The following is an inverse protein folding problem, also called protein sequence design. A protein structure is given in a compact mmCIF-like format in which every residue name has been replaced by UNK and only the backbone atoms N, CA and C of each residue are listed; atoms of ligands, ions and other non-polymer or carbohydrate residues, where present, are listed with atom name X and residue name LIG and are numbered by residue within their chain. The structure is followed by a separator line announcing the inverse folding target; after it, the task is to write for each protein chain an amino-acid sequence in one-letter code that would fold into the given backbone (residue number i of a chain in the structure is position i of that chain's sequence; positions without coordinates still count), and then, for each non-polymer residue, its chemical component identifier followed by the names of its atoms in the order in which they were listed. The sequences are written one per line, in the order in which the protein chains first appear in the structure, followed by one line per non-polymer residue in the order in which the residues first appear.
data_IF_392671484587
#
_entry.id   IF_392671484587
#
_cell.length_a   1.000
_cell.length_b   1.000
_cell.length_c   1.000
_cell.angle_alpha   90.00
_cell.angle_beta   90.00
_cell.angle_gamma   90.00
#
_symmetry.space_group_name_H-M   'P 1'
#
loop_
_entity.id
_entity.type
_entity.pdbx_description
1 polymer ?
#
# COMPACT_ATOMS: atom_id res chain seq x y z
N UNK A 1 -6.15 14.29 -6.08
CA UNK A 1 -5.87 13.01 -6.39
C UNK A 1 -6.34 13.04 -7.51
N UNK A 2 -5.68 13.09 -8.62
CA UNK A 2 -5.85 12.72 -10.22
C UNK A 2 -6.00 11.27 -10.49
N UNK A 3 -7.82 10.88 -10.48
CA UNK A 3 -8.37 9.84 -11.35
C UNK A 3 -7.70 9.67 -12.36
N UNK A 4 -6.60 8.71 -13.10
CA UNK A 4 -6.34 8.66 -14.33
C UNK A 4 -7.61 7.97 -14.63
N UNK A 5 -8.60 8.97 -15.37
CA UNK A 5 -9.71 8.27 -16.31
C UNK A 5 -9.45 7.81 -17.85
N UNK A 6 -8.96 6.66 -17.31
CA UNK A 6 -8.48 5.93 -18.79
C UNK A 6 -9.62 5.22 -19.58
N UNK A 7 -10.30 5.60 -20.72
CA UNK A 7 -11.07 4.92 -21.03
C UNK A 7 -10.58 3.65 -22.18
N UNK A 8 -11.92 2.56 -21.70
CA UNK A 8 -11.33 1.42 -22.86
C UNK A 8 -12.55 1.75 -24.08
N UNK A 9 -12.03 1.52 -25.18
CA UNK A 9 -12.94 1.49 -26.31
C UNK A 9 -13.13 0.15 -26.94
N UNK A 10 -14.19 0.16 -27.72
CA UNK A 10 -14.51 -0.83 -28.04
C UNK A 10 -13.88 -1.44 -29.25
N UNK A 11 -13.01 -0.57 -29.94
CA UNK A 11 -11.72 -1.05 -31.19
C UNK A 11 -10.02 -1.41 -30.30
N UNK A 12 -10.04 -1.54 -28.67
CA UNK A 12 -9.16 -1.53 -28.07
C UNK A 12 -8.76 -3.53 -28.14
N UNK A 13 -7.57 -3.66 -28.84
CA UNK A 13 -7.21 -5.58 -28.60
C UNK A 13 -7.34 -5.78 -27.29
N UNK A 14 -7.37 -6.88 -26.87
CA UNK A 14 -7.28 -7.70 -25.31
C UNK A 14 -6.05 -6.80 -24.55
N UNK A 15 -4.92 -6.60 -25.34
CA UNK A 15 -3.67 -6.39 -24.92
C UNK A 15 -3.66 -5.17 -24.64
N UNK A 16 -4.31 -4.00 -25.34
CA UNK A 16 -4.31 -2.72 -24.56
C UNK A 16 -5.65 -2.83 -23.39
N UNK A 17 -6.41 -3.44 -23.38
CA UNK A 17 -7.22 -3.12 -22.65
C UNK A 17 -7.14 -4.23 -21.29
N UNK A 18 -5.57 -4.82 -21.24
CA UNK A 18 -4.96 -5.56 -20.36
C UNK A 18 -3.85 -3.84 -19.10
N UNK A 19 -3.25 -3.54 -20.69
CA UNK A 19 -2.49 -2.63 -20.64
C UNK A 19 -2.72 -1.48 -19.68
N UNK A 20 -4.83 -0.63 -20.11
CA UNK A 20 -5.42 0.49 -19.32
C UNK A 20 -5.82 -0.40 -18.03
N UNK A 21 -6.13 -1.46 -18.20
CA UNK A 21 -6.63 -1.94 -16.69
C UNK A 21 -5.36 -1.76 -15.70
N UNK A 22 -3.84 -2.45 -16.22
CA UNK A 22 -3.29 -2.46 -14.94
C UNK A 22 -2.87 -0.93 -14.73
N UNK A 23 -2.73 -0.15 -15.83
CA UNK A 23 -2.28 1.12 -15.45
C UNK A 23 -3.04 1.98 -14.16
N UNK A 24 -4.53 1.75 -14.26
CA UNK A 24 -5.59 1.77 -13.47
C UNK A 24 -5.04 1.37 -12.29
N UNK A 25 -4.99 0.09 -11.88
CA UNK A 25 -4.66 -0.42 -10.59
C UNK A 25 -3.52 -0.26 -10.21
N UNK A 26 -2.38 -0.13 -11.15
CA UNK A 26 -1.04 0.48 -10.13
C UNK A 26 -1.79 1.83 -9.51
N UNK A 27 -2.03 3.03 -10.04
CA UNK A 27 -2.73 3.95 -9.76
C UNK A 27 -3.47 3.94 -8.47
N UNK A 28 -4.28 3.06 -8.40
CA UNK A 28 -5.35 2.77 -7.57
C UNK A 28 -4.10 2.27 -6.22
N UNK A 29 -3.05 1.32 -6.47
CA UNK A 29 -1.69 0.89 -5.11
C UNK A 29 -1.02 2.03 -5.10
N UNK A 30 -0.69 3.17 -5.85
CA UNK A 30 0.17 4.01 -5.43
C UNK A 30 -0.45 5.08 -4.50
N UNK A 31 -1.88 5.12 -4.80
CA UNK A 31 -2.70 6.14 -4.10
C UNK A 31 -2.89 5.67 -2.88
N UNK A 32 -2.81 4.10 -2.74
CA UNK A 32 -3.76 3.57 -1.49
C UNK A 32 -2.25 3.56 -0.75
N UNK A 33 -0.91 3.06 -0.71
CA UNK A 33 0.07 3.08 -0.11
C UNK A 33 0.70 4.60 0.32
N UNK A 34 0.29 5.51 -0.39
CA UNK A 34 0.94 6.92 0.16
C UNK A 34 -0.33 7.23 1.44
N UNK A 35 -1.49 7.30 1.06
CA UNK A 35 -2.96 7.34 2.23
C UNK A 35 -2.12 6.78 3.38
N UNK A 36 -1.85 5.29 3.23
CA UNK A 36 -1.49 4.09 4.03
C UNK A 36 -0.30 4.81 4.98
N UNK A 37 0.77 5.44 4.34
CA UNK A 37 1.97 6.19 4.59
C UNK A 37 1.55 7.01 5.56
N UNK A 38 1.08 8.31 5.51
CA UNK A 38 0.25 9.13 5.97
C UNK A 38 -0.18 8.30 7.71
N UNK A 39 -0.96 7.56 7.24
CA UNK A 39 -1.64 7.14 8.02
C UNK A 39 -0.61 6.50 9.29
N UNK A 40 -0.15 5.22 8.63
CA UNK A 40 1.35 4.92 9.63
C UNK A 40 2.73 6.24 10.06
N UNK A 41 2.55 6.91 9.73
CA UNK A 41 3.10 8.34 10.24
C UNK A 41 2.36 9.05 11.35
N UNK A 42 1.19 8.98 11.50
CA UNK A 42 0.38 10.07 12.60
C UNK A 42 0.02 9.08 13.40
N UNK A 43 -0.16 7.56 13.19
CA UNK A 43 0.22 6.24 14.41
C UNK A 43 1.49 6.16 15.21
N UNK A 44 2.47 6.42 14.65
CA UNK A 44 3.68 6.21 15.11
C UNK A 44 3.94 7.81 15.94
N UNK A 45 3.60 8.76 15.55
CA UNK A 45 3.53 10.27 16.17
C UNK A 45 2.70 10.30 17.31
N UNK A 46 1.57 10.04 17.17
CA UNK A 46 0.79 9.63 18.33
C UNK A 46 1.20 8.69 19.38
N UNK A 47 1.70 7.44 19.02
CA UNK A 47 2.49 6.97 20.25
C UNK A 47 3.65 7.79 20.85
N UNK A 48 4.72 8.05 20.20
CA UNK A 48 5.65 8.68 20.69
C UNK A 48 5.33 10.14 21.53
N UNK A 49 4.45 11.02 21.33
CA UNK A 49 4.22 11.71 21.93
C UNK A 49 2.92 11.13 23.38
N UNK A 50 2.99 9.91 23.57
CA UNK A 50 2.16 9.40 25.25
C UNK A 50 3.29 9.34 26.35
N UNK A 51 2.80 9.77 27.51
CA UNK A 51 3.84 9.44 28.26
C UNK A 51 4.60 8.41 28.14
N UNK A 52 5.90 8.39 28.96
CA UNK A 52 7.16 7.08 29.06
C UNK A 52 7.18 6.23 29.34
N UNK A 53 6.30 5.80 30.40
CA UNK A 53 5.49 4.70 31.05
C UNK A 53 4.63 4.06 30.26
N UNK A 54 3.62 4.82 29.36
CA UNK A 54 2.53 3.76 28.58
C UNK A 54 3.27 3.50 27.48
N UNK A 55 4.65 4.50 26.74
CA UNK A 55 6.19 4.22 25.31
C UNK A 55 6.34 2.87 25.77
N UNK A 56 7.18 2.55 26.63
CA UNK A 56 7.59 1.56 27.55
C UNK A 56 6.89 -0.02 27.30
N UNK A 57 5.84 0.45 28.02
CA UNK A 57 4.93 -0.64 27.64
C UNK A 57 4.29 -1.12 26.01
N UNK A 58 4.59 -0.33 25.61
CA UNK A 58 3.97 -0.34 23.98
C UNK A 58 5.02 -0.21 23.43
N UNK A 59 6.17 -0.14 23.61
CA UNK A 59 7.61 -0.07 22.29
C UNK A 59 7.59 -1.13 21.20
N UNK A 60 7.28 -2.22 21.78
CA UNK A 60 6.86 -3.59 20.45
C UNK A 60 6.11 -3.15 19.09
N UNK A 61 4.85 -2.53 19.66
CA UNK A 61 4.27 -2.25 19.12
C UNK A 61 4.36 -0.98 18.22
N UNK A 62 5.38 0.22 18.44
CA UNK A 62 5.57 0.85 17.56
C UNK A 62 6.55 0.52 16.76
N UNK A 63 7.77 0.09 17.17
CA UNK A 63 8.63 -0.82 16.57
C UNK A 63 8.38 -1.31 15.57
N UNK A 64 6.96 -2.39 15.08
CA UNK A 64 6.02 -2.81 14.20
C UNK A 64 5.63 -1.84 13.20
N UNK A 65 4.98 -1.01 13.76
CA UNK A 65 4.58 0.02 12.78
C UNK A 65 5.66 0.88 11.95
N UNK A 66 6.57 1.72 12.68
CA UNK A 66 8.09 1.51 12.03
C UNK A 66 8.68 0.61 10.93
N UNK A 67 8.53 -0.50 11.34
CA UNK A 67 9.05 -1.47 10.16
C UNK A 67 8.00 -1.46 8.91
N UNK A 68 6.69 -1.66 9.47
CA UNK A 68 5.51 -1.72 8.60
C UNK A 68 6.01 -0.39 7.49
N UNK A 69 6.14 0.51 8.02
CA UNK A 69 6.36 2.38 7.60
C UNK A 69 7.45 2.21 6.82
N UNK A 70 8.99 1.60 6.75
CA UNK A 70 9.75 1.25 5.95
C UNK A 70 9.38 0.03 4.66
N UNK A 71 8.95 -0.59 5.02
CA UNK A 71 8.32 -1.51 4.08
C UNK A 71 7.54 -1.32 3.11
N UNK A 72 6.58 -0.21 3.61
CA UNK A 72 5.73 0.82 2.77
C UNK A 72 6.54 1.56 1.26
N UNK A 73 7.71 2.19 2.68
CA UNK A 73 8.22 3.04 1.12
C UNK A 73 8.92 2.51 0.21
N UNK A 74 9.57 1.53 0.75
CA UNK A 74 10.45 0.15 -0.28
C UNK A 74 9.05 0.15 -1.38
N UNK A 75 8.32 -0.70 -1.30
CA UNK A 75 6.74 -0.84 -2.28
C UNK A 75 6.41 0.19 -2.98
N UNK A 76 6.54 1.29 -2.46
CA UNK A 76 5.79 2.49 -2.94
C UNK A 76 6.88 3.41 -3.92
N UNK A 77 8.33 2.94 -4.02
CA UNK A 77 9.57 3.20 -4.12
C UNK A 77 9.56 2.38 -5.70
N UNK A 78 9.34 1.50 -5.83
CA UNK A 78 9.22 0.51 -6.49
C UNK A 78 7.58 0.72 -7.76
N UNK A 79 6.66 0.77 -7.20
CA UNK A 79 5.51 0.64 -7.85
C UNK A 79 5.71 2.18 -8.92
N UNK A 80 5.97 3.69 -7.95
CA UNK A 80 6.83 4.70 -8.94
C UNK A 80 7.36 4.56 -9.78
N UNK A 81 8.59 3.38 -9.35
CA UNK A 81 9.75 3.36 -10.63
C UNK A 81 8.82 2.75 -11.66
N UNK A 82 7.97 1.45 -11.24
CA UNK A 82 7.40 0.64 -12.36
C UNK A 82 6.45 1.46 -13.47
N UNK A 83 5.43 2.35 -12.65
CA UNK A 83 4.89 3.69 -13.55
C UNK A 83 5.52 4.20 -14.39
N UNK A 84 7.25 5.02 -13.93
CA UNK A 84 7.67 5.52 -14.63
C UNK A 84 8.14 4.74 -16.13
N UNK A 85 8.57 3.30 -15.74
CA UNK A 85 9.07 2.49 -16.96
C UNK A 85 7.83 2.37 -17.88
N UNK A 86 6.47 2.15 -17.59
CA UNK A 86 5.52 1.86 -17.91
C UNK A 86 5.27 3.26 -19.34
N UNK A 87 5.92 4.22 -19.31
CA UNK A 87 5.55 5.26 -20.09
C UNK A 87 5.86 4.30 -21.66
N UNK A 88 6.78 3.45 -21.44
CA UNK A 88 8.18 3.27 -23.05
C UNK A 88 6.82 1.80 -23.68
N UNK A 89 5.75 1.18 -22.85
CA UNK A 89 4.72 -0.16 -23.69
C UNK A 89 4.16 0.75 -24.60
N UNK A 90 4.22 2.13 -25.25
CA UNK A 90 4.01 2.70 -26.54
C UNK A 90 5.35 2.10 -27.58
N UNK A 91 6.67 2.14 -27.28
CA UNK A 91 7.40 1.32 -27.94
C UNK A 91 7.89 0.07 -28.32
N UNK A 92 6.58 -0.92 -27.79
CA UNK A 92 6.45 -2.01 -27.75
C UNK A 92 6.37 -2.71 -29.35
N UNK A 93 7.11 -3.37 -29.99
CA UNK A 93 7.15 -3.88 -31.36
C UNK A 93 5.98 -5.59 -31.27
N UNK A 94 6.46 -6.05 -30.58
CA UNK A 94 5.94 -7.56 -30.28
C UNK A 94 5.10 -7.76 -29.14
N UNK A 95 4.66 -9.25 -29.16
CA UNK A 95 3.60 -9.52 -27.75
C UNK A 95 4.81 -9.94 -26.81
N UNK A 96 5.80 -10.01 -26.92
CA UNK A 96 6.95 -10.44 -25.91
C UNK A 96 7.33 -9.37 -25.20
N UNK A 97 7.54 -8.18 -25.94
CA UNK A 97 7.12 -7.11 -25.12
C UNK A 97 6.16 -6.87 -24.08
N UNK A 98 4.53 -6.73 -24.46
CA UNK A 98 3.65 -6.22 -23.91
C UNK A 98 3.70 -7.64 -22.88
N UNK A 99 3.90 -8.83 -22.71
CA UNK A 99 3.85 -9.62 -21.41
C UNK A 99 4.88 -9.75 -21.01
N UNK A 100 6.27 -8.58 -21.21
CA UNK A 100 7.26 -8.26 -19.96
C UNK A 100 6.31 -7.42 -19.16
N UNK A 101 5.91 -6.16 -19.73
CA UNK A 101 5.21 -5.21 -18.97
C UNK A 101 3.83 -6.04 -17.64
N UNK A 102 3.51 -6.88 -18.45
CA UNK A 102 2.24 -7.66 -17.62
C UNK A 102 2.78 -8.20 -16.79
N UNK A 103 4.07 -9.11 -16.81
CA UNK A 103 4.62 -9.73 -15.61
C UNK A 103 4.92 -9.29 -14.82
N UNK A 104 5.48 -8.09 -14.91
CA UNK A 104 6.00 -7.48 -13.95
C UNK A 104 4.94 -6.35 -12.91
N UNK A 105 3.76 -6.47 -13.53
CA UNK A 105 2.84 -5.90 -12.91
C UNK A 105 1.92 -6.57 -12.25
N UNK A 106 1.97 -7.90 -12.05
CA UNK A 106 1.66 -9.30 -11.28
C UNK A 106 2.82 -9.44 -10.20
N UNK A 107 4.01 -8.69 -10.58
CA UNK A 107 4.65 -8.96 -9.00
C UNK A 107 4.56 -7.81 -8.77
N UNK A 108 4.57 -6.60 -8.80
CA UNK A 108 3.98 -5.60 -8.11
C UNK A 108 2.90 -6.08 -7.66
N UNK A 109 1.57 -6.35 -8.26
CA UNK A 109 0.22 -7.01 -7.34
C UNK A 109 0.36 -7.52 -6.02
N UNK A 110 1.07 -8.86 -6.54
CA UNK A 110 1.65 -9.69 -5.08
C UNK A 110 2.34 -9.17 -4.17
N UNK A 111 2.95 -8.04 -4.21
CA UNK A 111 3.70 -7.21 -3.37
C UNK A 111 2.74 -6.27 -2.64
N UNK A 112 2.30 -5.41 -2.87
CA UNK A 112 1.38 -4.94 -2.84
C UNK A 112 -0.01 -5.44 -2.01
N UNK A 113 -0.30 -6.49 -2.48
CA UNK A 113 -1.14 -7.52 -1.97
C UNK A 113 -0.99 -8.06 -0.60
N UNK A 114 0.26 -8.40 -0.67
CA UNK A 114 1.21 -9.16 0.82
C UNK A 114 1.53 -8.17 2.13
N UNK A 115 1.88 -6.96 1.65
CA UNK A 115 2.14 -5.62 2.64
C UNK A 115 0.78 -5.09 2.62
N UNK A 116 -0.29 -4.75 2.21
CA UNK A 116 -1.53 -4.75 2.81
C UNK A 116 -2.14 -5.53 3.69
N UNK A 117 -1.58 -6.63 3.87
CA UNK A 117 -2.52 -7.71 4.33
C UNK A 117 -1.89 -7.42 5.67
N UNK A 118 -0.16 -7.61 5.62
CA UNK A 118 0.25 -7.64 6.77
C UNK A 118 0.39 -6.63 7.60
N UNK A 119 -0.11 -5.09 6.85
CA UNK A 119 -0.52 -3.65 7.69
C UNK A 119 -2.14 -4.23 8.43
N UNK A 120 -2.70 -4.66 7.59
CA UNK A 120 -4.19 -4.77 8.32
C UNK A 120 -4.09 -5.59 9.28
N UNK A 121 -3.33 -6.60 9.68
CA UNK A 121 -3.13 -7.82 10.62
C UNK A 121 -2.53 -7.16 11.97
N UNK A 122 -1.65 -5.74 11.45
CA UNK A 122 -0.95 -5.04 12.42
C UNK A 122 -2.29 -4.27 12.97
N UNK A 123 -2.65 -3.83 12.36
CA UNK A 123 -3.64 -2.72 12.42
C UNK A 123 -5.17 -3.29 13.47
N UNK A 124 -5.15 -4.41 12.93
CA UNK A 124 -6.31 -5.34 13.74
C UNK A 124 -6.22 -5.55 15.16
N UNK A 125 -4.82 -6.23 15.32
CA UNK A 125 -4.10 -6.28 16.47
C UNK A 125 -4.37 -5.80 17.53
N UNK A 126 -3.75 -4.19 16.82
CA UNK A 126 -3.84 -3.02 17.76
C UNK A 126 -5.30 -2.73 18.51
N UNK A 127 -5.98 -2.38 17.48
CA UNK A 127 -7.24 -2.06 17.67
C UNK A 127 -7.91 -2.85 18.32
N UNK A 128 -7.88 -4.46 18.54
CA UNK A 128 -8.29 -5.44 19.60
C UNK A 128 -7.87 -5.21 20.69
N UNK A 129 -6.62 -4.28 21.02
CA UNK A 129 -5.68 -4.54 22.31
C UNK A 129 -6.10 -3.06 22.94
N UNK A 130 -6.56 -1.89 22.07
CA UNK A 130 -6.78 -0.43 22.68
C UNK A 130 -8.36 -1.06 22.92
N UNK A 131 -8.95 -1.82 22.19
CA UNK A 131 -10.59 -1.95 22.34
C UNK A 131 -10.66 -2.75 24.09
N UNK A 132 -10.05 -3.68 24.41
CA UNK A 132 -9.94 -4.45 25.38
C UNK A 132 -9.31 -3.61 26.76
N UNK A 133 -8.15 -2.07 26.02
CA UNK A 133 -8.17 -1.65 27.28
C UNK A 133 -8.92 -0.66 27.66
N UNK A 134 -10.03 0.06 26.94
CA UNK A 134 -10.83 0.77 27.09
C UNK A 134 -12.14 0.19 27.84
N UNK A 135 -12.08 -1.33 27.92
CA UNK A 135 -13.47 -1.73 28.50
C UNK A 135 -13.34 -2.08 30.16
N UNK A 136 -11.44 -2.35 30.12
CA UNK A 136 -11.37 -2.63 31.43
C UNK A 136 -11.76 -1.64 31.88
N UNK A 137 -11.13 -0.38 31.79
CA UNK A 137 -11.36 1.35 32.51
C UNK A 137 -12.61 1.03 32.75
N UNK A 138 -13.74 1.05 31.46
CA UNK A 138 -15.11 1.23 32.08
C UNK A 138 -15.97 0.01 33.04
N UNK A 139 -15.09 -1.10 32.92
CA UNK A 139 -15.49 -2.00 34.46
C UNK A 139 -14.83 -1.47 35.86
N UNK A 140 -14.22 -0.96 35.72
CA UNK A 140 -12.95 -0.42 36.85
C UNK A 140 -13.41 0.81 37.57
N UNK A 141 -14.41 2.00 36.83
CA UNK A 141 -14.90 2.87 36.99
C UNK A 141 -16.35 2.96 37.71
#
# INVERSE_FOLDING_TARGET
METSNIEIYAHDSDVEVAHKINTMELHNWINHLTYVNRELKNLITFFNSQPTEIRLEREKVSQRFEMILVDNDVILSQLLSFKNTRTSIIECQDMQCDMSFIQEHEKCRRMYQFHIEKYRKLKDAFFAELQNNINKQALSA
#
